data_IF_354408595671
#
_entry.id   IF_354408595671
#
_cell.length_a   1.000
_cell.length_b   1.000
_cell.length_c   1.000
_cell.angle_alpha   90.00
_cell.angle_beta   90.00
_cell.angle_gamma   90.00
#
_symmetry.space_group_name_H-M   'P 1'
#
loop_
_entity.id
_entity.type
_entity.pdbx_description
1 polymer ?
#
# COMPACT_ATOMS: atom_id res chain seq x y z
N UNK A 1 -10.84 -30.30 -23.64
CA UNK A 1 -10.30 -28.72 -23.11
C UNK A 1 -8.55 -29.34 -22.81
N UNK A 2 -8.59 -30.33 -21.79
CA UNK A 2 -7.24 -30.58 -21.21
C UNK A 2 -6.20 -31.38 -22.04
N UNK A 3 -7.31 -32.13 -23.27
CA UNK A 3 -6.93 -33.29 -24.35
C UNK A 3 -6.03 -32.38 -25.05
N UNK A 4 -6.70 -31.27 -25.50
CA UNK A 4 -5.80 -29.78 -26.61
C UNK A 4 -4.72 -28.99 -25.88
N UNK A 5 -4.44 -29.23 -24.35
CA UNK A 5 -3.73 -28.26 -24.08
C UNK A 5 -4.25 -26.87 -24.63
N UNK A 6 -5.29 -26.72 -24.68
CA UNK A 6 -5.68 -25.06 -25.24
C UNK A 6 -5.48 -23.99 -23.74
N UNK A 7 -4.63 -23.25 -23.36
CA UNK A 7 -4.55 -22.08 -22.00
C UNK A 7 -5.83 -21.23 -22.34
N UNK A 8 -6.28 -21.31 -20.98
CA UNK A 8 -7.25 -20.41 -20.90
C UNK A 8 -7.47 -20.57 -19.58
N UNK A 9 -7.70 -18.97 -18.88
CA UNK A 9 -7.78 -18.25 -17.78
C UNK A 9 -9.72 -17.36 -17.37
N UNK A 10 -10.05 -17.41 -16.29
CA UNK A 10 -11.07 -17.11 -15.55
C UNK A 10 -10.57 -15.51 -15.69
N UNK A 11 -11.21 -14.84 -16.80
CA UNK A 11 -11.29 -13.09 -16.36
C UNK A 11 -12.27 -13.15 -14.88
N UNK A 12 -10.93 -12.17 -13.86
CA UNK A 12 -11.82 -12.24 -12.59
C UNK A 12 -12.17 -10.64 -12.10
N UNK A 13 -13.30 -10.53 -11.41
CA UNK A 13 -13.96 -9.38 -10.89
C UNK A 13 -13.20 -9.22 -9.90
N UNK A 14 -12.98 -8.24 -8.80
CA UNK A 14 -12.32 -7.70 -7.65
C UNK A 14 -12.66 -8.94 -6.62
N UNK A 15 -13.65 -9.05 -5.96
CA UNK A 15 -14.86 -10.28 -5.48
C UNK A 15 -14.14 -11.55 -5.46
N UNK A 16 -14.08 -12.17 -6.60
CA UNK A 16 -13.55 -13.37 -6.97
C UNK A 16 -12.22 -13.37 -6.70
N UNK A 17 -11.24 -12.49 -6.91
CA UNK A 17 -9.69 -12.81 -6.37
C UNK A 17 -9.78 -12.73 -4.60
N UNK A 18 -10.48 -11.93 -4.43
CA UNK A 18 -10.28 -12.46 -2.47
C UNK A 18 -10.73 -14.02 -2.30
N UNK A 19 -11.32 -14.63 -2.87
CA UNK A 19 -11.70 -16.09 -2.53
C UNK A 19 -11.39 -16.28 -3.44
N UNK A 20 -10.33 -16.58 -4.08
CA UNK A 20 -9.30 -17.87 -5.32
C UNK A 20 -8.36 -18.19 -4.35
N UNK A 21 -8.33 -19.67 -4.54
CA UNK A 21 -7.41 -20.57 -3.97
C UNK A 21 -6.15 -20.05 -4.15
N UNK A 22 -5.55 -19.63 -5.33
CA UNK A 22 -3.90 -19.41 -5.58
C UNK A 22 -3.79 -18.13 -5.23
N UNK A 23 -4.89 -17.08 -4.93
CA UNK A 23 -4.47 -15.33 -4.54
C UNK A 23 -4.34 -15.49 -2.95
N UNK A 24 -5.31 -16.65 -1.84
CA UNK A 24 -4.91 -16.94 -0.71
C UNK A 24 -3.66 -17.82 -0.33
N UNK A 25 -3.32 -18.63 -1.15
CA UNK A 25 -2.29 -19.59 -0.91
C UNK A 25 -0.79 -18.90 -1.21
N UNK A 26 -1.06 -17.68 -1.75
CA UNK A 26 0.16 -17.16 -1.98
C UNK A 26 -0.07 -15.44 -1.54
N UNK A 27 -0.97 -14.70 -0.42
CA UNK A 27 -1.25 -13.95 -0.10
C UNK A 27 -0.67 -12.89 -1.13
N UNK A 28 -1.76 -13.12 -2.15
CA UNK A 28 -1.61 -12.00 -3.09
C UNK A 28 -2.10 -10.55 -3.06
N UNK A 29 -3.11 -10.82 -1.80
CA UNK A 29 -3.73 -9.52 -1.41
C UNK A 29 -3.83 -9.66 0.53
N UNK A 30 -3.26 -8.35 0.76
CA UNK A 30 -3.44 -8.67 2.37
C UNK A 30 -4.40 -7.95 2.67
N UNK A 31 -4.72 -8.50 3.80
CA UNK A 31 -5.45 -7.13 5.04
C UNK A 31 -4.85 -6.04 5.66
N UNK A 32 -5.16 -4.63 6.12
CA UNK A 32 -4.36 -3.83 6.60
C UNK A 32 -5.58 -2.88 7.47
N UNK A 33 -5.24 -2.57 8.71
CA UNK A 33 -5.77 -1.81 9.27
C UNK A 33 -5.56 -0.48 8.98
N UNK A 34 -6.83 0.54 8.48
CA UNK A 34 -6.84 1.90 8.22
C UNK A 34 -8.06 2.06 9.33
N UNK A 35 -7.58 3.83 10.18
CA UNK A 35 -8.50 4.41 11.14
C UNK A 35 -9.63 4.74 10.18
N UNK A 36 -9.01 4.90 8.97
CA UNK A 36 -10.42 5.71 8.08
C UNK A 36 -11.82 4.71 7.80
N UNK A 37 -11.22 3.54 6.99
CA UNK A 37 -11.82 2.37 6.73
C UNK A 37 -11.84 0.95 6.97
N UNK A 38 -11.10 1.16 8.49
CA UNK A 38 -11.17 -0.27 9.28
C UNK A 38 -10.29 -0.84 8.49
N UNK A 39 -11.10 -1.76 8.10
CA UNK A 39 -10.02 -3.25 7.33
C UNK A 39 -10.05 -2.97 5.66
N UNK A 40 -8.66 -2.81 5.24
CA UNK A 40 -8.44 -2.90 3.45
C UNK A 40 -7.68 -3.57 3.16
N UNK A 41 -8.24 -4.41 1.67
CA UNK A 41 -7.50 -5.53 0.95
C UNK A 41 -6.79 -4.63 0.08
N UNK A 42 -5.29 -5.35 0.07
CA UNK A 42 -4.87 -4.29 -1.01
C UNK A 42 -3.81 -5.22 -1.50
N UNK A 43 -3.09 -5.45 -2.70
CA UNK A 43 -1.89 -6.21 -3.41
C UNK A 43 -0.94 -6.23 -2.24
N UNK A 44 -0.60 -7.52 -2.12
CA UNK A 44 0.93 -7.71 -1.24
C UNK A 44 2.66 -7.07 -2.22
N UNK A 45 3.35 -7.52 -1.72
CA UNK A 45 4.70 -7.14 -2.14
C UNK A 45 5.18 -8.09 -3.65
N UNK A 46 5.37 -7.58 -4.69
CA UNK A 46 5.62 -8.71 -5.49
C UNK A 46 6.56 -8.34 -6.24
N UNK A 47 7.78 -9.21 -6.62
CA UNK A 47 7.83 -10.42 -6.23
C UNK A 47 8.03 -10.79 -5.02
N UNK A 48 7.75 -12.54 -4.61
CA UNK A 48 8.10 -12.71 -3.31
C UNK A 48 10.20 -13.22 -3.34
N UNK A 49 10.60 -12.25 -3.10
CA UNK A 49 11.88 -13.03 -3.02
C UNK A 49 12.26 -13.81 -1.97
N UNK A 50 12.95 -14.75 -1.66
CA UNK A 50 12.82 -15.70 -0.68
C UNK A 50 13.90 -15.22 0.46
N UNK A 51 15.59 -14.76 -0.04
CA UNK A 51 16.62 -13.97 1.27
C UNK A 51 16.05 -12.66 1.41
N UNK A 52 15.24 -11.70 1.07
CA UNK A 52 14.65 -10.45 1.30
C UNK A 52 13.35 -10.49 0.93
N UNK A 53 12.19 -10.86 1.67
CA UNK A 53 10.96 -10.79 1.37
C UNK A 53 10.32 -9.56 1.84
N UNK A 54 9.78 -8.95 1.29
CA UNK A 54 9.09 -7.41 1.53
C UNK A 54 7.74 -7.38 1.68
N UNK A 55 7.41 -6.74 2.47
CA UNK A 55 6.43 -6.26 3.36
C UNK A 55 5.43 -5.04 2.84
N UNK A 56 4.31 -4.94 3.09
CA UNK A 56 3.71 -4.04 3.38
C UNK A 56 3.42 -3.22 4.55
N UNK A 57 3.81 -1.96 4.97
CA UNK A 57 4.05 -1.53 6.12
C UNK A 57 3.19 -0.80 6.72
N UNK A 58 2.48 -0.01 5.89
CA UNK A 58 1.09 0.48 6.23
C UNK A 58 0.29 1.06 4.80
N UNK A 59 -1.13 1.37 5.57
CA UNK A 59 -1.43 1.82 4.39
C UNK A 59 -1.63 2.83 3.03
N UNK A 60 -0.23 3.89 3.83
CA UNK A 60 -0.57 5.50 3.25
C UNK A 60 -1.27 6.13 4.44
N UNK A 61 -0.76 7.35 4.11
CA UNK A 61 -1.03 8.34 5.19
C UNK A 61 -2.81 8.90 5.36
N UNK A 62 -3.08 8.91 6.78
CA UNK A 62 -4.71 9.07 6.94
C UNK A 62 -4.90 10.55 6.55
N UNK A 63 -3.95 11.82 6.12
CA UNK A 63 -4.44 12.77 6.32
C UNK A 63 -3.24 12.97 5.06
N UNK A 64 -3.50 14.53 4.14
CA UNK A 64 -2.60 15.31 3.41
C UNK A 64 -1.77 15.99 4.49
N UNK A 65 -0.39 15.85 3.85
CA UNK A 65 0.82 17.15 4.64
C UNK A 65 0.90 15.94 6.42
N UNK A 66 0.57 14.76 6.53
CA UNK A 66 0.84 13.96 7.82
C UNK A 66 1.96 13.70 8.62
N UNK A 67 3.29 13.45 7.16
CA UNK A 67 4.56 13.66 7.94
C UNK A 67 5.47 14.66 7.19
N UNK A 68 4.27 16.01 7.33
CA UNK A 68 5.16 17.25 6.93
C UNK A 68 6.31 17.80 7.78
N UNK A 69 5.56 17.97 8.67
CA UNK A 69 6.55 18.24 10.13
C UNK A 69 7.77 17.34 10.32
N UNK A 70 7.80 15.89 10.02
CA UNK A 70 8.68 14.78 10.95
C UNK A 70 9.49 15.33 9.65
N UNK A 71 9.35 15.23 8.30
CA UNK A 71 10.43 15.36 7.05
C UNK A 71 11.18 17.20 7.12
N UNK A 72 10.31 18.39 7.32
CA UNK A 72 10.80 19.25 7.01
C UNK A 72 11.86 19.47 8.49
N UNK A 73 11.10 18.89 9.29
CA UNK A 73 12.45 19.13 10.87
C UNK A 73 13.41 17.89 10.85
N UNK A 74 12.83 17.13 10.61
CA UNK A 74 14.39 16.13 10.90
C UNK A 74 15.40 15.69 9.25
N UNK A 75 14.86 15.63 8.50
CA UNK A 75 15.45 15.73 6.85
C UNK A 75 16.48 16.51 6.48
N UNK A 76 15.03 17.84 6.52
CA UNK A 76 15.43 19.19 5.93
C UNK A 76 15.89 20.12 6.91
N UNK A 77 15.91 19.87 8.36
CA UNK A 77 16.54 20.29 9.28
C UNK A 77 15.73 22.31 9.34
N UNK A 78 14.50 22.29 9.15
CA UNK A 78 14.04 23.62 9.08
C UNK A 78 13.80 23.80 10.34
N UNK A 79 14.08 24.61 10.69
CA UNK A 79 13.33 25.21 12.19
C UNK A 79 12.04 25.31 12.41
N UNK A 80 11.68 26.15 13.60
CA UNK A 80 10.15 26.32 13.81
C UNK A 80 9.79 27.52 12.92
N UNK A 81 10.57 28.52 12.84
CA UNK A 81 10.39 29.53 12.49
C UNK A 81 9.82 29.53 10.70
N UNK A 82 10.60 28.76 9.78
CA UNK A 82 10.60 28.58 8.73
C UNK A 82 9.67 27.42 8.43
N UNK A 83 9.34 26.67 9.36
CA UNK A 83 7.78 25.71 9.21
C UNK A 83 6.92 26.65 9.19
N UNK A 84 6.34 27.54 10.17
CA UNK A 84 5.31 28.28 10.22
C UNK A 84 5.30 29.10 9.33
N UNK A 85 6.35 29.68 8.45
CA UNK A 85 6.22 30.57 7.13
C UNK A 85 5.68 29.45 6.33
N UNK A 86 6.08 28.45 6.29
CA UNK A 86 5.66 28.03 4.99
C UNK A 86 4.24 27.35 4.85
N UNK A 87 3.51 27.38 6.47
CA UNK A 87 1.91 26.88 6.66
C UNK A 87 1.49 28.42 6.01
N UNK A 88 2.00 29.31 7.20
CA UNK A 88 0.89 30.82 6.55
C UNK A 88 1.24 30.93 4.93
N UNK A 89 1.92 30.28 4.30
CA UNK A 89 2.08 30.77 3.02
C UNK A 89 1.14 29.56 2.30
N UNK A 90 0.63 28.21 2.95
CA UNK A 90 0.20 28.31 2.25
C UNK A 90 0.51 26.88 1.51
N UNK A 91 1.92 26.76 1.75
CA UNK A 91 2.84 26.00 0.67
C UNK A 91 2.47 24.23 1.39
N UNK A 92 2.24 24.49 2.58
CA UNK A 92 2.35 23.03 3.76
C UNK A 92 1.14 23.21 4.46
#
# INVERSE_FOLDING_TARGET
MIEHAVTVGKVYRAGEMLDDPHYAAREALVELASARWGKIAMPNVTPKLSSSPGSVRWPGPETLGEHNEEMYSSLLKLDREALDALRRNGTI
#
